data_IF_585580059642
#
_entry.id   IF_585580059642
#
_cell.length_a   1.000
_cell.length_b   1.000
_cell.length_c   1.000
_cell.angle_alpha   90.00
_cell.angle_beta   90.00
_cell.angle_gamma   90.00
#
_symmetry.space_group_name_H-M   'P 1'
#
loop_
_entity.id
_entity.type
_entity.pdbx_description
1 polymer ?
#
# COMPACT_ATOMS: atom_id res chain seq x y z
N UNK A 1 -20.37 6.00 -4.20
CA UNK A 1 -19.23 6.84 -4.58
C UNK A 1 -19.43 7.54 -6.44
N UNK A 2 -19.94 8.27 -6.69
CA UNK A 2 -20.43 8.96 -7.98
C UNK A 2 -19.52 7.73 -9.19
N UNK A 3 -20.24 7.05 -9.81
CA UNK A 3 -19.55 6.51 -10.88
C UNK A 3 -18.29 7.09 -12.08
N UNK A 4 -18.58 8.30 -11.99
CA UNK A 4 -17.54 9.49 -12.76
C UNK A 4 -16.39 9.33 -12.22
N UNK A 5 -16.85 9.64 -10.78
CA UNK A 5 -15.54 9.68 -9.92
C UNK A 5 -14.29 8.44 -9.92
N UNK A 6 -15.21 7.28 -10.15
CA UNK A 6 -14.17 5.98 -10.24
C UNK A 6 -13.56 5.89 -11.51
N UNK A 7 -14.15 6.08 -12.69
CA UNK A 7 -13.55 6.20 -13.89
C UNK A 7 -12.31 7.10 -13.79
N UNK A 8 -13.02 8.47 -13.33
CA UNK A 8 -11.70 9.35 -13.23
C UNK A 8 -10.34 8.82 -12.54
N UNK A 9 -10.84 8.56 -11.62
CA UNK A 9 -9.49 7.85 -10.72
C UNK A 9 -9.16 6.59 -11.24
N UNK A 10 -9.30 5.59 -11.98
CA UNK A 10 -8.90 4.72 -13.17
C UNK A 10 -8.40 5.36 -14.05
N UNK A 11 -8.64 6.16 -14.73
CA UNK A 11 -7.47 6.95 -16.13
C UNK A 11 -6.58 7.83 -15.76
N UNK A 12 -6.83 8.48 -14.27
CA UNK A 12 -5.35 9.06 -13.57
C UNK A 12 -4.70 8.35 -12.98
N UNK A 13 -5.11 6.91 -11.98
CA UNK A 13 -3.93 6.11 -11.96
C UNK A 13 -3.74 5.41 -13.16
N UNK A 14 -3.85 5.12 -14.14
CA UNK A 14 -2.90 4.47 -15.70
C UNK A 14 -2.13 5.33 -16.15
N UNK A 15 -2.52 6.96 -16.39
CA UNK A 15 -1.72 7.39 -16.98
C UNK A 15 -0.84 7.89 -15.93
N UNK A 16 -0.68 8.40 -14.31
CA UNK A 16 0.27 8.66 -13.73
C UNK A 16 1.57 7.18 -13.69
N UNK A 17 0.62 6.02 -13.68
CA UNK A 17 1.61 4.98 -13.83
C UNK A 17 2.91 4.68 -14.68
N UNK A 18 2.11 5.60 -16.30
CA UNK A 18 3.28 5.74 -17.08
C UNK A 18 4.15 6.52 -16.90
N UNK A 19 3.97 7.52 -16.14
CA UNK A 19 5.44 8.33 -15.87
C UNK A 19 6.48 7.40 -14.79
N UNK A 20 7.94 7.42 -15.25
CA UNK A 20 8.95 7.26 -14.53
C UNK A 20 8.92 8.29 -13.50
N UNK A 21 8.88 9.12 -13.36
CA UNK A 21 9.00 10.32 -12.14
C UNK A 21 7.99 9.80 -11.15
N UNK A 22 6.81 9.17 -11.62
CA UNK A 22 5.80 9.05 -10.23
C UNK A 22 6.02 7.58 -9.55
N UNK A 23 7.10 6.74 -10.62
CA UNK A 23 6.85 5.31 -10.06
C UNK A 23 8.48 4.93 -9.78
N UNK A 24 9.40 5.54 -10.19
CA UNK A 24 10.81 5.22 -9.56
C UNK A 24 11.40 6.32 -8.80
N UNK A 25 12.35 5.67 -8.20
CA UNK A 25 12.86 6.91 -7.04
C UNK A 25 13.83 7.94 -7.59
N UNK A 26 13.60 9.25 -6.99
CA UNK A 26 14.87 9.90 -7.32
C UNK A 26 16.03 9.56 -7.18
N UNK A 27 17.44 9.38 -7.60
CA UNK A 27 18.34 9.30 -7.32
C UNK A 27 19.44 10.42 -8.25
N UNK A 28 20.49 10.77 -7.34
CA UNK A 28 21.23 11.74 -7.67
C UNK A 28 22.38 11.08 -7.91
N UNK A 29 22.95 11.29 -9.52
CA UNK A 29 23.80 10.72 -10.16
C UNK A 29 25.36 11.77 -10.15
N UNK A 30 26.55 11.18 -9.24
CA UNK A 30 27.40 12.20 -8.95
C UNK A 30 28.37 12.33 -10.11
N UNK A 31 27.96 11.20 -11.10
CA UNK A 31 28.99 11.50 -12.36
C UNK A 31 28.53 12.93 -13.29
N UNK A 32 27.42 13.04 -13.32
CA UNK A 32 26.67 13.81 -14.34
C UNK A 32 26.48 14.95 -13.85
N UNK A 33 26.08 14.70 -12.25
CA UNK A 33 26.14 16.48 -11.28
C UNK A 33 24.30 16.64 -11.51
N UNK A 34 23.29 15.48 -11.89
CA UNK A 34 22.19 15.41 -12.34
C UNK A 34 21.34 14.17 -11.69
N UNK A 35 19.96 14.49 -11.63
CA UNK A 35 18.78 13.80 -10.85
C UNK A 35 18.39 12.80 -12.27
N UNK A 36 18.52 11.83 -11.95
CA UNK A 36 17.48 11.05 -12.92
C UNK A 36 16.84 10.14 -11.97
N UNK A 37 16.06 9.30 -13.00
CA UNK A 37 15.04 8.54 -12.59
C UNK A 37 14.66 7.05 -13.64
N UNK A 38 15.78 7.07 -13.75
CA UNK A 38 15.96 5.42 -14.53
C UNK A 38 16.07 4.46 -13.01
N UNK A 39 14.74 3.85 -13.33
CA UNK A 39 14.93 2.69 -12.12
C UNK A 39 13.63 1.62 -12.94
N UNK A 40 13.63 0.13 -12.33
CA UNK A 40 12.83 -0.63 -13.08
C UNK A 40 11.65 -0.32 -12.45
N UNK A 41 10.54 -0.38 -12.63
CA UNK A 41 9.11 -0.57 -11.90
C UNK A 41 9.05 -1.59 -11.32
N UNK A 42 8.72 -1.94 -10.37
CA UNK A 42 8.24 -2.29 -9.09
C UNK A 42 6.90 -3.06 -9.88
N UNK A 43 6.84 -4.25 -9.32
CA UNK A 43 5.68 -5.54 -10.24
C UNK A 43 4.46 -4.63 -9.62
N UNK A 44 3.82 -3.54 -9.06
CA UNK A 44 2.95 -2.94 -8.45
C UNK A 44 2.58 -2.19 -9.99
N UNK A 45 3.56 -1.19 -10.67
CA UNK A 45 3.60 -1.10 -11.60
C UNK A 45 3.76 -1.08 -13.33
N UNK A 46 4.01 -2.82 -12.72
CA UNK A 46 3.97 -3.72 -14.20
C UNK A 46 2.83 -4.37 -14.76
N UNK A 47 2.20 -4.00 -15.75
CA UNK A 47 0.83 -4.40 -16.28
C UNK A 47 0.73 -6.00 -16.18
N UNK A 48 -0.25 -6.39 -15.40
CA UNK A 48 -0.52 -7.99 -15.70
C UNK A 48 -1.92 -8.37 -15.86
N UNK A 49 -1.68 -9.04 -16.46
CA UNK A 49 -3.02 -9.71 -17.01
C UNK A 49 -3.59 -10.75 -16.01
N UNK A 50 -5.32 -10.45 -15.16
CA UNK A 50 -6.34 -10.66 -14.56
C UNK A 50 -7.14 -11.20 -15.29
N UNK A 51 -7.10 -12.44 -14.77
CA UNK A 51 -8.90 -13.41 -15.10
C UNK A 51 -9.97 -13.37 -14.30
N UNK A 52 -10.99 -12.37 -14.65
CA UNK A 52 -12.05 -11.77 -14.35
C UNK A 52 -13.46 -12.90 -14.11
N UNK A 53 -13.67 -13.74 -12.76
CA UNK A 53 -14.53 -14.33 -12.78
C UNK A 53 -16.12 -14.50 -13.62
N UNK A 54 -16.15 -15.47 -14.45
CA UNK A 54 -17.27 -15.41 -15.11
C UNK A 54 -18.36 -14.56 -14.88
N UNK A 55 -19.23 -13.93 -14.00
CA UNK A 55 -20.16 -13.16 -14.02
C UNK A 55 -20.15 -12.02 -14.86
N UNK A 56 -19.21 -11.75 -15.16
CA UNK A 56 -18.87 -10.46 -15.75
C UNK A 56 -17.92 -10.80 -17.26
N UNK A 57 -18.40 -11.68 -18.16
CA UNK A 57 -17.83 -12.26 -19.55
C UNK A 57 -16.31 -12.51 -19.05
N UNK A 58 -15.50 -13.48 -19.66
CA UNK A 58 -14.12 -14.30 -19.70
C UNK A 58 -13.53 -13.62 -20.77
N UNK A 59 -13.42 -12.31 -20.25
CA UNK A 59 -12.14 -11.07 -20.70
C UNK A 59 -11.38 -11.29 -19.64
N UNK A 60 -9.52 -11.49 -20.27
CA UNK A 60 -8.19 -11.09 -19.82
C UNK A 60 -8.65 -9.40 -19.55
N UNK A 61 -8.63 -8.95 -18.78
CA UNK A 61 -8.06 -7.61 -18.53
C UNK A 61 -6.91 -6.94 -18.17
N UNK A 62 -5.60 -6.51 -18.72
CA UNK A 62 -4.65 -5.49 -18.77
C UNK A 62 -4.82 -4.55 -17.34
N UNK A 63 -4.13 -4.97 -16.35
CA UNK A 63 -4.37 -3.53 -15.09
C UNK A 63 -3.16 -3.50 -14.40
N UNK A 64 -2.77 -2.51 -14.19
CA UNK A 64 -1.51 -2.05 -12.59
C UNK A 64 -1.95 -2.81 -11.62
N UNK A 65 -1.49 -3.85 -10.54
CA UNK A 65 -1.65 -3.88 -9.54
C UNK A 65 -1.95 -3.10 -8.34
N UNK A 66 -1.46 -2.07 -9.04
CA UNK A 66 -1.59 -0.68 -8.01
C UNK A 66 -2.82 0.07 -8.47
N UNK A 67 -4.01 -0.21 -9.63
CA UNK A 67 -5.06 0.29 -9.77
C UNK A 67 -6.01 -0.18 -8.39
N UNK A 68 -5.95 -1.29 -8.27
CA UNK A 68 -6.61 -2.30 -7.58
C UNK A 68 -6.96 -1.79 -5.92
N UNK A 69 -5.26 -1.35 -5.42
CA UNK A 69 -4.90 -0.78 -4.52
C UNK A 69 -5.38 0.48 -4.41
N UNK A 70 -5.44 1.31 -5.31
CA UNK A 70 -6.05 2.74 -5.49
C UNK A 70 -7.40 2.66 -5.31
N UNK A 71 -8.22 1.95 -5.87
CA UNK A 71 -9.58 1.72 -5.82
C UNK A 71 -10.06 1.58 -4.12
N UNK A 72 -9.16 0.76 -3.46
CA UNK A 72 -9.63 0.28 -2.16
C UNK A 72 -8.86 1.65 -1.14
N UNK A 73 -7.97 1.97 -1.61
CA UNK A 73 -7.39 3.33 -0.83
C UNK A 73 -8.81 5.06 -0.80
N UNK A 74 -9.03 4.95 -2.18
CA UNK A 74 -10.13 5.90 -2.91
C UNK A 74 -11.53 5.50 -2.08
N UNK A 75 -11.93 4.61 -1.81
CA UNK A 75 -12.87 4.41 -1.40
C UNK A 75 -12.93 4.44 0.05
N UNK A 76 -12.21 4.44 0.69
CA UNK A 76 -12.05 4.50 2.00
C UNK A 76 -12.12 6.18 2.56
N UNK A 77 -10.76 6.50 2.10
CA UNK A 77 -10.77 8.17 1.96
C UNK A 77 -12.30 8.55 1.58
N UNK A 78 -13.24 8.16 0.62
CA UNK A 78 -14.42 8.92 0.43
C UNK A 78 -15.21 8.47 1.52
N UNK A 79 -14.89 7.73 2.25
CA UNK A 79 -16.18 6.83 3.04
C UNK A 79 -15.24 7.79 4.92
N UNK A 80 -14.37 7.77 5.00
CA UNK A 80 -13.84 8.44 6.40
C UNK A 80 -13.84 9.76 6.27
N UNK A 81 -13.58 10.52 4.98
CA UNK A 81 -13.30 11.96 5.18
C UNK A 81 -14.52 12.44 5.54
N UNK A 82 -16.02 12.32 5.66
CA UNK A 82 -16.93 13.28 5.70
C UNK A 82 -16.90 13.08 6.97
N UNK A 83 -16.46 11.61 7.88
CA UNK A 83 -16.42 11.99 8.95
C UNK A 83 -15.29 12.31 10.01
N UNK A 84 -14.12 12.26 9.43
CA UNK A 84 -13.24 13.80 9.96
C UNK A 84 -13.30 14.79 10.32
N UNK A 85 -14.42 15.88 9.66
CA UNK A 85 -15.18 16.65 10.11
C UNK A 85 -15.87 16.80 11.21
N UNK A 86 -16.19 15.82 11.01
CA UNK A 86 -17.30 15.71 12.29
C UNK A 86 -17.31 15.35 13.49
N UNK A 87 -16.00 14.48 13.72
CA UNK A 87 -15.31 14.29 14.93
C UNK A 87 -14.82 15.85 15.50
N UNK A 88 -13.88 16.75 14.43
CA UNK A 88 -13.27 18.09 14.57
C UNK A 88 -14.42 19.02 15.14
N UNK A 89 -15.82 18.54 15.03
CA UNK A 89 -17.05 19.65 15.26
C UNK A 89 -16.95 19.22 16.84
N UNK A 90 -17.13 18.03 17.01
CA UNK A 90 -17.54 17.43 17.89
C UNK A 90 -16.92 17.22 19.08
N UNK A 91 -15.07 17.38 18.90
CA UNK A 91 -14.48 17.76 19.98
C UNK A 91 -14.13 19.32 20.27
N UNK A 92 -14.05 19.87 19.30
CA UNK A 92 -14.54 21.23 20.18
C UNK A 92 -15.75 21.76 20.88
N UNK A 93 -16.75 21.64 20.46
CA UNK A 93 -17.77 21.65 21.20
C UNK A 93 -17.74 21.14 22.41
N UNK A 94 -17.30 19.62 22.74
CA UNK A 94 -16.93 19.22 24.25
C UNK A 94 -16.61 19.63 25.11
N UNK A 95 -15.10 20.72 24.37
CA UNK A 95 -14.43 21.25 25.20
C UNK A 95 -14.57 23.06 25.16
N UNK A 96 -15.46 23.21 24.88
CA UNK A 96 -16.55 24.46 24.88
C UNK A 96 -15.01 25.84 24.48
N UNK A 97 -14.10 24.85 23.54
CA UNK A 97 -12.85 25.91 23.41
C UNK A 97 -13.73 26.18 21.53
N UNK A 98 -13.77 27.44 21.33
CA UNK A 98 -14.62 27.94 19.82
C UNK A 98 -13.29 27.53 18.99
N UNK A 99 -12.01 27.86 19.21
CA UNK A 99 -10.83 27.55 18.65
C UNK A 99 -9.61 27.70 19.46
N UNK A 100 -8.41 26.26 18.88
CA UNK A 100 -7.62 25.57 19.65
C UNK A 100 -6.50 26.78 19.31
N UNK A 101 -5.99 27.56 18.70
CA UNK A 101 -5.43 28.54 18.50
C UNK A 101 -5.86 29.87 17.73
N UNK A 102 -5.96 31.11 18.62
CA UNK A 102 -5.69 32.13 17.87
C UNK A 102 -4.88 32.76 17.02
N UNK A 103 -4.15 32.07 16.53
CA UNK A 103 -2.90 32.19 15.70
C UNK A 103 -3.25 33.03 14.04
N UNK A 104 -4.07 32.71 13.70
CA UNK A 104 -4.99 33.49 12.28
C UNK A 104 -6.51 33.22 12.39
N UNK A 105 -7.12 34.56 12.36
CA UNK A 105 -8.17 34.99 11.79
C UNK A 105 -8.73 35.01 11.09
N UNK A 106 -9.53 33.92 10.51
CA UNK A 106 -10.20 32.67 9.14
C UNK A 106 -9.63 31.90 8.45
N UNK A 107 -8.78 31.55 8.72
CA UNK A 107 -8.25 30.54 8.72
C UNK A 107 -8.52 29.03 9.62
N UNK A 108 -9.76 28.43 9.36
CA UNK A 108 -9.90 27.12 10.09
C UNK A 108 -9.06 26.02 11.06
N UNK A 109 -9.21 26.24 12.14
CA UNK A 109 -8.19 25.37 13.22
C UNK A 109 -7.03 24.23 12.40
N UNK A 110 -6.06 25.03 12.82
CA UNK A 110 -4.89 23.90 12.06
C UNK A 110 -5.12 22.03 12.37
N UNK A 111 -5.79 22.19 13.49
CA UNK A 111 -5.96 20.88 14.17
C UNK A 111 -7.38 19.83 13.39
N UNK A 112 -8.59 20.86 12.74
CA UNK A 112 -9.74 19.84 11.91
C UNK A 112 -8.78 19.65 10.71
N UNK A 113 -7.58 20.19 10.02
CA UNK A 113 -7.25 19.46 8.65
C UNK A 113 -6.17 18.62 9.07
N UNK A 114 -5.31 18.28 10.47
CA UNK A 114 -4.64 17.59 11.25
C UNK A 114 -5.60 15.77 10.93
N UNK A 115 -6.56 16.28 11.77
CA UNK A 115 -7.04 14.96 12.50
C UNK A 115 -7.37 14.14 11.24
N UNK A 116 -8.16 15.07 10.13
CA UNK A 116 -8.19 13.24 8.83
C UNK A 116 -7.10 13.42 8.44
N UNK A 117 -6.31 13.97 8.13
CA UNK A 117 -4.96 13.86 7.57
C UNK A 117 -3.65 12.73 8.40
N UNK A 118 -3.99 12.46 9.63
CA UNK A 118 -3.63 11.82 10.56
C UNK A 118 -4.52 10.34 10.41
N UNK A 119 -5.21 10.19 10.38
CA UNK A 119 -5.94 9.10 10.21
C UNK A 119 -6.01 8.74 8.91
N UNK A 120 -6.01 9.74 7.68
CA UNK A 120 -5.76 9.02 6.54
C UNK A 120 -4.55 8.21 6.49
N UNK A 121 -3.12 9.53 6.57
CA UNK A 121 -2.08 8.44 6.58
C UNK A 121 -1.90 7.50 7.40
N UNK A 122 -2.71 7.29 8.63
CA UNK A 122 -2.23 5.89 9.29
C UNK A 122 -2.86 4.67 9.16
N UNK A 123 -4.21 5.00 8.22
CA UNK A 123 -4.76 4.01 7.82
C UNK A 123 -3.73 3.63 6.26
N UNK A 124 -3.46 4.40 5.66
CA UNK A 124 -2.44 4.29 4.21
C UNK A 124 -1.06 3.42 5.06
N UNK A 125 -0.63 3.99 6.09
CA UNK A 125 0.47 3.25 6.50
C UNK A 125 0.15 1.99 6.63
N UNK A 126 -1.05 1.42 7.74
CA UNK A 126 -1.24 0.40 7.38
C UNK A 126 -1.80 -1.06 6.85
N UNK A 127 -2.17 -0.54 5.65
CA UNK A 127 -2.75 -0.86 4.35
C UNK A 127 -1.29 -1.26 3.46
N UNK A 128 -0.56 -0.35 3.12
CA UNK A 128 0.56 -0.54 2.93
C UNK A 128 1.12 -1.62 3.54
N UNK A 129 1.56 -1.91 4.42
CA UNK A 129 2.11 -3.05 5.46
C UNK A 129 1.55 -3.85 5.64
N UNK A 130 0.06 -4.17 5.59
CA UNK A 130 -0.76 -5.32 5.59
C UNK A 130 -0.52 -6.23 3.99
N UNK A 131 -1.25 -5.07 2.99
CA UNK A 131 -1.63 -5.66 1.33
C UNK A 131 -0.66 -5.92 0.58
N UNK A 132 0.25 -4.50 0.88
CA UNK A 132 1.40 -3.76 -0.32
C UNK A 132 2.84 -4.75 0.10
N UNK A 133 3.42 -4.47 1.16
CA UNK A 133 4.65 -5.04 1.44
C UNK A 133 4.38 -6.60 1.90
N UNK A 134 4.70 -7.84 0.71
CA UNK A 134 5.00 -8.89 0.94
C UNK A 134 6.13 -9.19 2.25
N UNK A 135 5.81 -10.44 2.71
CA UNK A 135 6.75 -10.73 3.57
C UNK A 135 8.22 -10.87 3.17
N UNK A 136 8.96 -9.67 3.47
CA UNK A 136 10.25 -9.74 3.52
C UNK A 136 10.93 -11.15 4.10
N UNK A 137 11.58 -12.17 3.26
CA UNK A 137 12.36 -13.06 3.67
C UNK A 137 13.54 -13.04 4.53
N UNK A 138 14.37 -11.74 4.12
CA UNK A 138 15.22 -11.64 5.14
C UNK A 138 15.13 -11.23 6.67
N UNK A 139 13.59 -10.45 6.86
CA UNK A 139 13.37 -10.20 7.92
C UNK A 139 12.75 -11.38 8.37
N UNK A 140 11.82 -12.42 8.15
CA UNK A 140 11.33 -13.63 8.22
C UNK A 140 12.52 -14.75 8.71
N UNK A 141 14.08 -14.85 8.12
CA UNK A 141 15.25 -15.31 8.63
C UNK A 141 15.66 -14.73 9.75
N UNK A 142 15.57 -13.28 9.68
CA UNK A 142 16.52 -12.86 11.25
C UNK A 142 15.45 -13.08 12.30
N UNK A 143 14.17 -13.23 12.02
CA UNK A 143 12.68 -13.65 13.12
C UNK A 143 13.41 -14.90 13.53
N UNK A 144 13.25 -15.90 12.55
CA UNK A 144 13.79 -17.20 12.64
C UNK A 144 14.67 -17.45 13.63
N UNK A 145 15.88 -16.78 13.21
CA UNK A 145 17.56 -17.00 13.89
C UNK A 145 17.83 -16.73 15.14
N UNK A 146 16.34 -15.78 15.88
CA UNK A 146 16.44 -15.13 17.17
C UNK A 146 15.63 -16.05 17.76
N UNK A 147 14.83 -17.62 17.31
CA UNK A 147 14.08 -18.51 18.07
C UNK A 147 15.39 -19.20 18.48
N UNK A 148 14.25 -20.19 19.89
CA UNK A 148 15.44 -21.06 20.50
C UNK A 148 15.75 -22.24 19.35
N UNK A 149 16.56 -22.63 19.70
CA UNK A 149 17.40 -24.05 18.75
C UNK A 149 16.05 -25.37 18.69
N UNK A 150 15.83 -25.49 19.48
CA UNK A 150 14.26 -26.52 19.49
C UNK A 150 13.59 -25.91 18.52
N UNK A 151 13.21 -24.62 18.76
CA UNK A 151 12.06 -24.26 18.15
C UNK A 151 12.60 -24.20 16.62
N UNK A 152 13.89 -23.64 16.08
CA UNK A 152 14.51 -23.79 14.74
C UNK A 152 14.01 -24.84 14.03
N UNK A 153 14.74 -26.07 14.76
CA UNK A 153 14.52 -27.59 14.03
C UNK A 153 13.27 -28.29 13.99
N UNK A 154 12.38 -27.84 15.00
CA UNK A 154 10.81 -27.91 14.53
C UNK A 154 10.31 -27.47 13.59
N UNK A 155 10.51 -25.80 13.09
CA UNK A 155 10.17 -25.14 11.70
C UNK A 155 10.66 -25.62 10.77
N UNK A 156 12.16 -26.26 10.68
CA UNK A 156 12.94 -26.85 9.64
C UNK A 156 11.90 -28.13 9.48
N UNK A 157 12.03 -29.06 10.35
CA UNK A 157 11.43 -29.94 9.74
C UNK A 157 9.77 -29.99 9.04
N UNK A 158 9.25 -29.25 9.58
CA UNK A 158 8.00 -28.82 9.21
C UNK A 158 8.08 -28.12 7.40
N UNK A 159 8.73 -27.33 7.25
CA UNK A 159 9.03 -26.76 6.16
C UNK A 159 9.53 -28.13 5.17
N UNK A 160 10.08 -28.60 5.61
CA UNK A 160 10.98 -29.34 5.10
C UNK A 160 10.17 -30.74 4.47
N UNK A 161 8.99 -31.19 5.33
CA UNK A 161 8.37 -31.86 5.15
C UNK A 161 7.44 -31.39 3.92
N UNK A 162 6.79 -30.34 4.23
CA UNK A 162 6.22 -29.43 2.81
C UNK A 162 6.40 -29.15 1.76
N UNK A 163 8.06 -28.63 1.74
CA UNK A 163 8.43 -28.77 0.32
C UNK A 163 8.77 -30.50 -0.52
N UNK A 164 9.23 -31.37 0.56
CA UNK A 164 9.13 -32.64 0.08
C UNK A 164 7.26 -33.01 -0.69
N UNK A 165 6.43 -32.68 0.44
CA UNK A 165 5.25 -33.05 -0.26
C UNK A 165 5.21 -32.07 -1.50
N UNK A 166 5.31 -31.35 -1.62
CA UNK A 166 5.35 -30.55 -3.33
C UNK A 166 6.39 -31.04 -3.99
N UNK A 167 6.31 -31.71 -3.66
CA UNK A 167 7.82 -32.38 -4.90
C UNK A 167 8.99 -31.79 -4.87
N UNK A 168 9.29 -30.39 -4.82
CA UNK A 168 10.51 -29.15 -5.01
C UNK A 168 11.37 -29.90 -4.39
N UNK A 169 11.85 -30.65 -3.32
CA UNK A 169 12.82 -31.39 -2.80
C UNK A 169 13.34 -32.35 -3.78
N UNK A 170 12.52 -33.28 -3.99
CA UNK A 170 12.56 -34.38 -4.60
C UNK A 170 13.44 -34.57 -5.96
N UNK A 171 13.56 -33.25 -6.53
CA UNK A 171 14.29 -33.46 -7.61
C UNK A 171 16.01 -33.26 -7.35
N UNK A 172 16.34 -32.85 -6.47
CA UNK A 172 17.92 -32.60 -5.81
C UNK A 172 18.48 -33.91 -5.01
N UNK A 173 17.96 -34.96 -5.08
CA UNK A 173 18.30 -36.03 -4.41
C UNK A 173 18.80 -37.25 -6.01
N UNK A 174 18.28 -36.90 -6.88
CA UNK A 174 18.75 -37.74 -8.39
C UNK A 174 19.74 -37.01 -8.86
N UNK A 175 20.26 -36.36 -8.79
CA UNK A 175 21.80 -35.82 -9.62
C UNK A 175 22.77 -36.02 -8.86
#
# INVERSE_FOLDING_TARGET
MNPVLFLFFLELSYVMSGYRCFTCPVEFNNDTNSFTVDCEPSELFQLQEYNIPVVLQSKTVRMYPFQIHSIALSTFASLIGPFGGFFASGFKRAFKIKDFANTIPGHGGIMDRFDCQYLMATFVNVYIASFIRGPNPSKLIQQFLTLRPDQQLHIFNTLKAHLVDRGVLGSLEDA
#
